data_IF_613112216874
#
_entry.id   IF_613112216874
#
_cell.length_a   1.000
_cell.length_b   1.000
_cell.length_c   1.000
_cell.angle_alpha   90.00
_cell.angle_beta   90.00
_cell.angle_gamma   90.00
#
_symmetry.space_group_name_H-M   'P 1'
#
loop_
_entity.id
_entity.type
_entity.pdbx_description
1 polymer ?
#
# COMPACT_ATOMS: atom_id res chain seq x y z
N UNK A 1 -5.91 31.28 -2.27
CA UNK A 1 -4.60 31.00 -0.77
C UNK A 1 -3.49 30.37 -1.75
N UNK A 2 -2.59 30.86 -1.24
CA UNK A 2 -1.10 30.18 -1.95
C UNK A 2 -0.69 29.56 -0.50
N UNK A 3 0.39 28.52 -0.92
CA UNK A 3 1.68 28.20 0.02
C UNK A 3 2.63 28.16 -0.85
N UNK A 4 3.77 28.66 -0.65
CA UNK A 4 5.32 28.25 -1.52
C UNK A 4 6.01 27.59 -0.58
N UNK A 5 5.84 26.29 -1.78
CA UNK A 5 6.88 24.95 -1.35
C UNK A 5 8.24 25.21 -1.43
N UNK A 6 9.84 24.31 -0.66
CA UNK A 6 10.58 24.67 -1.08
C UNK A 6 11.35 24.94 -2.27
N UNK A 7 10.85 24.40 -3.31
CA UNK A 7 11.43 23.65 -4.63
C UNK A 7 10.03 23.08 -5.26
N UNK A 8 10.49 22.96 -6.08
CA UNK A 8 9.39 21.72 -7.45
C UNK A 8 10.23 20.22 -7.53
N UNK A 9 9.44 19.33 -7.98
CA UNK A 9 10.34 18.16 -8.53
C UNK A 9 11.78 17.98 -8.00
N UNK A 10 12.33 18.79 -8.15
CA UNK A 10 13.88 19.08 -8.16
C UNK A 10 14.48 20.84 -7.19
N UNK A 11 15.93 20.36 -6.37
CA UNK A 11 16.01 21.98 -6.28
C UNK A 11 16.41 22.65 -6.47
N UNK A 12 16.85 22.65 -8.08
CA UNK A 12 17.35 23.45 -9.18
C UNK A 12 15.45 24.39 -9.55
N UNK A 13 14.34 24.15 -9.37
CA UNK A 13 13.34 24.20 -9.67
C UNK A 13 13.08 25.13 -8.85
N UNK A 14 12.91 26.17 -8.43
CA UNK A 14 12.77 27.22 -7.13
C UNK A 14 11.38 27.74 -6.94
N UNK A 15 11.04 27.99 -8.68
CA UNK A 15 9.74 28.55 -8.04
C UNK A 15 8.26 27.50 -8.47
N UNK A 16 7.69 27.13 -6.84
CA UNK A 16 6.87 25.82 -6.47
C UNK A 16 5.68 26.67 -5.75
N UNK A 17 5.22 26.20 -5.96
CA UNK A 17 3.63 26.63 -5.04
C UNK A 17 2.76 25.81 -5.11
N UNK A 18 1.55 26.11 -3.86
CA UNK A 18 0.21 25.21 -4.43
C UNK A 18 -0.61 26.44 -4.46
N UNK A 19 -1.84 26.06 -4.92
CA UNK A 19 -2.70 27.48 -5.06
C UNK A 19 -4.58 26.70 -4.88
N UNK A 20 -4.92 27.27 -4.49
CA UNK A 20 -6.36 26.58 -3.83
C UNK A 20 -7.06 27.45 -3.08
N UNK A 21 -8.80 27.15 -3.13
CA UNK A 21 -9.59 28.46 -2.79
C UNK A 21 -10.16 28.17 -1.25
N UNK A 22 -10.14 28.94 -0.63
CA UNK A 22 -10.61 28.99 0.80
C UNK A 22 -10.04 28.16 1.74
N UNK A 23 -9.78 27.18 3.17
CA UNK A 23 -9.26 27.62 4.45
C UNK A 23 -9.08 25.70 4.40
N UNK A 24 -9.57 24.59 3.28
CA UNK A 24 -9.32 23.15 3.64
C UNK A 24 -8.50 22.68 3.90
N UNK A 25 -7.29 23.64 3.45
CA UNK A 25 -5.36 22.54 4.31
C UNK A 25 -5.03 23.59 4.76
N UNK A 26 -4.79 23.46 5.91
CA UNK A 26 -3.45 23.52 6.55
C UNK A 26 -2.79 23.03 7.15
N UNK A 27 -1.25 23.86 7.13
CA UNK A 27 0.00 23.32 7.30
C UNK A 27 -0.07 23.99 8.56
N UNK A 28 0.32 22.54 9.76
CA UNK A 28 -0.21 22.89 11.35
C UNK A 28 1.54 22.88 11.49
N UNK A 29 2.37 22.20 11.12
CA UNK A 29 4.07 22.28 11.36
C UNK A 29 4.86 22.05 10.16
N UNK A 30 6.04 22.49 10.23
CA UNK A 30 7.23 21.68 8.95
C UNK A 30 6.88 23.13 7.58
N UNK A 31 7.79 22.52 6.79
CA UNK A 31 7.55 23.31 5.52
C UNK A 31 7.23 22.61 4.69
N UNK A 32 6.39 22.66 3.25
CA UNK A 32 5.94 21.64 2.54
C UNK A 32 6.62 21.65 0.93
N UNK A 33 7.48 20.43 0.63
CA UNK A 33 8.26 20.35 -0.47
C UNK A 33 6.71 20.02 -1.55
N UNK A 34 7.70 20.03 -2.86
CA UNK A 34 6.14 19.58 -4.02
C UNK A 34 6.20 18.57 -4.01
N UNK A 35 6.71 17.21 -3.87
CA UNK A 35 6.78 15.65 -3.76
C UNK A 35 5.71 15.64 -2.52
N UNK A 36 6.00 15.60 -1.24
CA UNK A 36 5.04 16.07 -0.26
C UNK A 36 3.98 16.05 -0.77
N UNK A 37 3.42 17.61 -1.47
CA UNK A 37 2.04 17.89 -1.77
C UNK A 37 1.42 16.42 -2.55
N UNK A 38 2.12 16.27 -3.66
CA UNK A 38 1.74 15.19 -4.68
C UNK A 38 1.47 13.99 -3.73
N UNK A 39 1.96 13.52 -2.58
CA UNK A 39 2.25 12.40 -1.95
C UNK A 39 0.76 12.69 -1.18
N UNK A 40 0.88 13.88 -0.29
CA UNK A 40 -0.46 14.17 0.66
C UNK A 40 -1.96 14.16 0.03
N UNK A 41 -1.43 14.97 -1.27
CA UNK A 41 -2.92 14.88 -1.71
C UNK A 41 -3.46 13.68 -2.12
N UNK A 42 -2.92 13.13 -2.70
CA UNK A 42 -3.27 11.46 -3.11
C UNK A 42 -3.30 10.53 -2.40
N UNK A 43 -2.62 10.54 -1.28
CA UNK A 43 -2.92 9.64 0.03
C UNK A 43 -4.19 9.90 0.57
N UNK A 44 -4.51 11.11 1.37
CA UNK A 44 -5.57 12.02 1.00
C UNK A 44 -6.66 11.20 0.42
N UNK A 45 -6.61 11.22 -1.08
CA UNK A 45 -7.93 10.93 -1.77
C UNK A 45 -8.34 9.17 -1.60
N UNK A 46 -7.18 8.50 -1.20
CA UNK A 46 -7.12 7.48 -1.19
C UNK A 46 -8.05 6.89 0.11
N UNK A 47 -6.91 7.56 1.33
CA UNK A 47 -7.86 6.93 2.63
C UNK A 47 -9.44 7.37 2.81
N UNK A 48 -9.65 8.43 2.12
CA UNK A 48 -11.03 9.28 2.41
C UNK A 48 -11.84 8.14 1.39
N UNK A 49 -11.58 7.85 0.28
CA UNK A 49 -11.79 6.38 -0.44
C UNK A 49 -12.65 5.34 -0.06
N UNK A 50 -11.49 5.04 0.84
CA UNK A 50 -11.75 3.72 1.44
C UNK A 50 -12.36 3.86 2.37
N UNK A 51 -11.77 4.99 3.20
CA UNK A 51 -13.56 5.18 4.27
C UNK A 51 -14.87 4.87 4.03
N UNK A 52 -15.16 5.97 3.22
CA UNK A 52 -16.56 5.82 2.30
C UNK A 52 -17.06 4.23 2.01
N UNK A 53 -16.22 3.68 1.04
CA UNK A 53 -16.27 2.56 0.71
C UNK A 53 -16.21 1.24 1.86
N UNK A 54 -15.84 1.20 3.10
CA UNK A 54 -15.79 0.47 4.02
C UNK A 54 -16.22 0.86 5.31
N UNK A 55 -16.78 2.11 5.30
CA UNK A 55 -16.73 2.52 6.50
C UNK A 55 -15.78 2.65 8.00
N UNK A 56 -14.53 1.93 7.42
CA UNK A 56 -13.70 1.68 8.03
C UNK A 56 -12.62 2.96 8.78
N UNK A 57 -11.91 2.74 9.36
CA UNK A 57 -11.04 3.68 9.81
C UNK A 57 -9.85 3.47 8.89
N UNK A 58 -9.48 4.27 7.94
CA UNK A 58 -8.36 3.90 7.07
C UNK A 58 -7.10 4.27 6.78
N UNK A 59 -5.85 3.64 6.32
CA UNK A 59 -4.86 4.26 6.05
C UNK A 59 -3.79 4.30 5.21
N UNK A 60 -3.14 5.06 4.58
CA UNK A 60 -2.01 4.68 3.74
C UNK A 60 -0.54 5.15 4.00
N UNK A 61 0.36 4.47 3.43
CA UNK A 61 1.84 4.87 3.20
C UNK A 61 1.94 5.34 2.43
N UNK A 62 2.33 6.43 1.97
CA UNK A 62 2.71 6.59 0.08
C UNK A 62 4.32 7.20 0.17
N UNK A 63 4.75 6.68 -0.99
CA UNK A 63 6.38 6.74 -1.24
C UNK A 63 6.33 7.51 -2.75
N UNK A 64 6.95 8.10 -3.47
CA UNK A 64 7.07 8.36 -4.88
C UNK A 64 5.53 8.55 -5.41
N UNK A 65 4.56 9.03 -4.87
CA UNK A 65 3.33 9.64 -5.60
C UNK A 65 2.38 8.02 -5.70
N UNK A 66 2.70 6.52 -5.27
CA UNK A 66 1.97 5.74 -5.43
C UNK A 66 2.06 4.61 -3.96
N UNK A 67 1.09 4.04 -3.14
CA UNK A 67 0.42 3.73 -1.93
C UNK A 67 1.82 2.42 -1.93
N UNK A 68 3.29 2.37 -1.15
CA UNK A 68 3.95 1.62 -0.55
C UNK A 68 2.80 0.46 0.42
N UNK A 69 1.89 1.08 0.96
CA UNK A 69 0.88 0.37 1.63
C UNK A 69 -0.37 1.35 1.95
N UNK A 70 -1.44 0.46 2.04
CA UNK A 70 -2.93 1.13 2.43
C UNK A 70 -3.61 -0.13 2.83
N UNK A 71 -4.19 0.39 4.02
CA UNK A 71 -5.13 -0.50 4.50
C UNK A 71 -6.26 0.03 5.61
N UNK A 72 -7.86 -0.65 5.75
CA UNK A 72 -8.66 -0.60 6.58
C UNK A 72 -8.30 -1.24 8.34
N UNK A 73 -8.88 -0.37 9.31
CA UNK A 73 -8.77 -0.75 10.59
C UNK A 73 -8.73 -2.12 11.13
N UNK A 74 -8.60 -2.99 11.11
CA UNK A 74 -8.43 -4.51 11.97
C UNK A 74 -7.14 -4.86 12.47
N UNK A 75 -7.70 -6.05 13.53
CA UNK A 75 -7.01 -6.58 14.08
C UNK A 75 -5.24 -7.00 14.10
N UNK A 76 -4.47 -6.16 14.85
CA UNK A 76 -2.95 -7.09 14.31
C UNK A 76 -2.95 -8.76 14.97
N UNK A 77 -2.62 -9.38 14.16
CA UNK A 77 -2.13 -10.52 14.66
C UNK A 77 -0.46 -10.62 15.24
N UNK A 78 -0.28 -11.46 16.41
CA UNK A 78 1.15 -12.16 16.38
C UNK A 78 1.79 -12.09 15.75
N UNK A 79 1.71 -13.17 14.25
CA UNK A 79 3.00 -12.83 13.41
C UNK A 79 2.91 -11.93 12.20
N UNK A 80 2.30 -10.84 13.04
CA UNK A 80 2.37 -10.25 12.00
C UNK A 80 2.89 -9.01 12.91
N UNK A 81 2.45 -8.40 14.12
CA UNK A 81 3.17 -8.05 14.95
C UNK A 81 4.83 -7.98 15.33
N UNK A 82 5.25 -9.30 15.54
CA UNK A 82 6.56 -9.99 15.22
C UNK A 82 7.52 -9.66 13.93
N UNK A 83 6.87 -9.52 12.48
CA UNK A 83 7.35 -9.45 11.55
C UNK A 83 7.90 -8.26 11.19
N UNK A 84 6.83 -7.24 11.93
CA UNK A 84 7.17 -5.82 12.43
C UNK A 84 8.57 -4.74 13.56
N UNK A 85 8.48 -5.85 13.63
CA UNK A 85 9.92 -5.67 15.52
C UNK A 85 8.77 -4.77 16.51
N UNK A 86 7.51 -4.96 16.07
CA UNK A 86 6.24 -4.47 17.10
C UNK A 86 5.94 -5.41 18.64
N UNK A 87 5.95 -5.03 19.45
CA UNK A 87 5.13 -5.79 20.59
C UNK A 87 3.49 -5.58 20.49
N UNK A 88 3.16 -6.60 21.28
CA UNK A 88 1.39 -6.88 21.52
C UNK A 88 1.35 -5.34 22.70
N UNK A 89 0.85 -4.61 22.23
CA UNK A 89 -0.28 -3.26 22.73
C UNK A 89 -1.63 -3.51 22.45
N UNK A 90 -2.61 -2.73 23.63
CA UNK A 90 -3.85 -2.15 22.64
C UNK A 90 -3.27 -0.42 21.68
N UNK A 91 -3.43 -1.28 20.85
CA UNK A 91 -3.42 -0.12 19.67
C UNK A 91 -4.44 0.33 19.45
N UNK A 92 -4.99 1.57 19.33
CA UNK A 92 -6.10 2.49 18.83
C UNK A 92 -6.35 1.98 17.11
N UNK A 93 -7.80 2.34 16.70
CA UNK A 93 -8.03 1.95 15.44
C UNK A 93 -7.27 2.92 14.35
N UNK A 94 -6.60 3.66 14.78
CA UNK A 94 -6.44 4.50 13.76
C UNK A 94 -4.70 4.25 13.91
N UNK A 95 -3.73 3.71 14.71
CA UNK A 95 -2.63 3.16 14.59
C UNK A 95 -3.10 1.82 14.27
N UNK A 96 -4.17 1.07 14.35
CA UNK A 96 -3.65 -0.17 13.87
C UNK A 96 -3.76 -0.08 12.32
N UNK A 97 -4.76 0.72 11.83
CA UNK A 97 -4.82 0.90 10.50
C UNK A 97 -3.33 1.31 9.63
N UNK A 98 -2.93 2.25 10.30
CA UNK A 98 -1.55 2.77 9.79
C UNK A 98 -0.47 1.72 9.77
N UNK A 99 -0.16 0.46 11.07
CA UNK A 99 0.60 -0.19 11.18
C UNK A 99 0.48 -1.40 10.17
N UNK A 100 -0.41 -1.32 9.98
CA UNK A 100 -1.16 -2.53 8.55
C UNK A 100 -0.66 -1.35 7.12
N UNK A 101 -0.98 -0.32 6.92
CA UNK A 101 -0.55 0.38 5.60
C UNK A 101 1.18 0.21 5.47
N UNK A 102 1.65 0.52 6.19
CA UNK A 102 2.93 0.88 6.69
C UNK A 102 3.85 -0.63 6.23
N UNK A 103 2.95 -1.47 7.38
CA UNK A 103 3.72 -3.04 7.04
C UNK A 103 3.07 -3.49 5.88
N UNK A 104 2.74 -3.20 5.12
CA UNK A 104 2.43 -3.61 3.28
C UNK A 104 3.57 -3.46 2.85
N UNK A 105 4.72 -2.48 3.02
CA UNK A 105 6.10 -2.62 2.14
C UNK A 105 6.74 -1.76 2.80
N UNK A 106 7.74 -2.41 4.45
CA UNK A 106 8.44 -1.29 5.12
C UNK A 106 9.46 -0.67 4.96
N UNK A 107 10.21 -1.07 3.57
CA UNK A 107 11.43 -0.65 2.62
C UNK A 107 10.74 0.46 2.16
N UNK A 108 9.92 0.51 1.27
CA UNK A 108 8.87 1.38 0.25
C UNK A 108 8.91 2.64 1.42
N UNK A 109 8.06 1.98 2.71
CA UNK A 109 7.45 2.82 3.46
C UNK A 109 9.19 3.82 4.16
N UNK A 110 10.00 3.62 4.02
CA UNK A 110 11.39 4.78 4.65
C UNK A 110 11.17 6.21 4.40
N UNK A 111 10.40 7.28 5.15
CA UNK A 111 10.43 8.71 5.11
C UNK A 111 9.17 8.11 4.13
N UNK A 112 8.11 7.60 4.36
CA UNK A 112 6.44 7.52 3.88
C UNK A 112 6.14 9.21 4.42
N UNK A 113 5.04 9.30 3.16
CA UNK A 113 3.82 10.17 3.60
C UNK A 113 2.73 9.14 4.37
N UNK A 114 2.29 9.49 5.21
CA UNK A 114 1.33 8.77 6.12
C UNK A 114 0.01 9.58 5.86
N UNK A 115 -1.23 8.64 5.71
CA UNK A 115 -2.52 9.21 5.40
C UNK A 115 -3.33 9.01 6.32
N UNK A 116 -4.20 9.38 6.82
CA UNK A 116 -5.59 8.72 8.22
C UNK A 116 -6.78 9.63 7.94
N UNK A 117 -7.68 8.75 7.40
CA UNK A 117 -9.13 8.83 7.26
C UNK A 117 -9.73 9.73 8.31
N UNK A 118 -9.08 9.32 9.92
CA UNK A 118 -9.83 10.28 10.72
C UNK A 118 -8.64 10.93 11.41
N UNK A 119 -9.20 11.34 12.91
CA UNK A 119 -8.54 11.94 14.11
C UNK A 119 -7.66 11.34 14.47
N UNK A 120 -6.22 11.68 14.41
CA UNK A 120 -4.98 11.07 14.89
C UNK A 120 -4.74 11.57 16.32
N UNK A 121 -5.15 9.84 16.62
CA UNK A 121 -4.89 9.70 18.24
C UNK A 121 -3.76 9.69 18.80
N UNK A 122 -3.38 9.97 20.41
CA UNK A 122 -1.79 9.61 21.46
C UNK A 122 -1.14 7.94 20.62
N UNK A 123 -2.12 7.23 20.33
CA UNK A 123 -1.71 5.79 19.95
C UNK A 123 -0.86 5.68 19.02
N UNK A 124 -1.48 6.34 17.70
CA UNK A 124 -0.86 6.41 16.67
C UNK A 124 -0.09 7.64 16.06
N UNK A 125 0.27 8.81 17.61
CA UNK A 125 1.40 9.03 17.14
C UNK A 125 2.57 8.94 18.17
N UNK A 126 2.46 8.06 18.84
CA UNK A 126 3.64 7.48 19.52
C UNK A 126 4.36 6.31 18.65
N UNK A 127 3.30 5.83 18.09
CA UNK A 127 3.82 4.60 17.04
C UNK A 127 4.62 5.29 15.94
N UNK A 128 4.15 6.51 15.56
CA UNK A 128 4.72 7.32 14.30
C UNK A 128 5.98 8.06 14.61
N UNK A 129 5.84 8.60 15.90
CA UNK A 129 7.05 8.76 16.68
C UNK A 129 8.44 8.58 16.17
N UNK A 130 8.66 7.14 16.43
CA UNK A 130 9.08 5.91 16.20
C UNK A 130 10.17 5.72 14.87
N UNK A 131 9.07 5.93 13.72
CA UNK A 131 8.96 5.68 12.54
C UNK A 131 9.86 6.44 11.91
N UNK A 132 10.72 6.18 10.65
CA UNK A 132 10.98 7.54 9.77
C UNK A 132 10.12 7.66 8.69
N UNK A 133 9.28 9.06 8.54
CA UNK A 133 8.33 9.18 7.70
C UNK A 133 8.53 10.80 7.54
N UNK A 134 8.26 11.04 6.61
CA UNK A 134 8.07 12.68 6.18
C UNK A 134 7.17 13.21 6.14
N UNK A 135 6.04 12.91 6.07
CA UNK A 135 4.97 13.70 6.38
C UNK A 135 3.57 13.09 7.34
N UNK A 136 2.33 13.65 7.56
CA UNK A 136 1.39 13.16 8.01
C UNK A 136 0.29 13.84 7.40
N UNK A 137 -0.62 13.33 6.96
CA UNK A 137 -2.17 14.22 6.46
C UNK A 137 -3.48 13.40 7.00
N UNK A 138 -4.10 14.10 7.82
CA UNK A 138 -5.39 14.02 8.65
C UNK A 138 -6.67 14.76 8.57
N UNK A 139 -8.09 14.62 8.94
CA UNK A 139 -8.79 15.47 9.15
C UNK A 139 -9.22 16.87 10.43
N UNK A 140 -8.22 15.52 11.76
CA UNK A 140 -8.23 16.25 12.91
C UNK A 140 -6.88 15.92 14.12
N UNK A 141 -6.04 16.27 14.46
CA UNK A 141 -5.38 15.64 15.46
C UNK A 141 -5.76 16.21 17.03
N UNK A 142 -5.46 15.31 18.06
CA UNK A 142 -5.88 15.19 19.13
C UNK A 142 -4.19 16.23 19.34
N UNK A 143 -4.66 17.15 20.19
CA UNK A 143 -3.62 17.94 21.07
C UNK A 143 -2.81 17.55 21.79
N UNK A 144 -2.47 16.53 22.35
CA UNK A 144 -1.83 15.57 22.72
C UNK A 144 -0.45 15.13 21.48
N UNK A 145 -1.53 14.56 20.91
CA UNK A 145 -0.83 13.60 19.39
C UNK A 145 -0.22 14.78 18.63
N UNK A 146 -0.66 16.34 18.40
CA UNK A 146 -0.02 17.22 17.81
C UNK A 146 0.79 17.25 18.44
N UNK A 147 1.29 17.77 19.50
CA UNK A 147 2.57 17.60 20.54
C UNK A 147 4.05 16.74 20.36
N UNK A 148 3.26 15.86 20.47
CA UNK A 148 4.37 14.62 20.36
C UNK A 148 4.92 14.26 18.46
N UNK A 149 4.06 14.87 17.83
CA UNK A 149 4.23 14.83 16.52
C UNK A 149 4.98 15.99 16.02
N UNK A 150 5.14 17.27 16.29
CA UNK A 150 6.11 18.17 16.41
C UNK A 150 7.24 18.40 16.55
N UNK A 151 7.45 17.12 17.81
CA UNK A 151 8.92 17.26 17.85
C UNK A 151 9.65 16.10 17.41
N UNK A 152 9.20 15.20 15.88
CA UNK A 152 9.92 14.72 15.31
C UNK A 152 10.98 15.62 14.21
N UNK A 153 11.56 14.87 13.50
CA UNK A 153 12.44 15.53 12.75
C UNK A 153 13.00 16.80 12.96
N UNK A 154 13.50 17.13 14.41
CA UNK A 154 13.64 18.04 14.94
C UNK A 154 12.91 19.36 15.21
N UNK A 155 11.36 19.01 14.96
CA UNK A 155 10.70 20.27 15.21
C UNK A 155 9.85 20.54 13.59
N UNK A 156 10.40 19.52 12.56
CA UNK A 156 10.53 20.08 11.37
C UNK A 156 9.26 19.25 10.38
N UNK A 157 8.92 18.11 11.12
CA UNK A 157 7.95 17.33 10.40
C UNK A 157 6.62 17.83 9.79
N UNK A 158 6.55 17.46 8.75
CA UNK A 158 5.13 18.14 7.97
C UNK A 158 3.99 17.36 8.31
N UNK A 159 3.33 18.35 8.93
CA UNK A 159 1.84 17.91 9.80
C UNK A 159 0.83 18.67 8.45
N UNK A 160 0.32 18.01 8.28
CA UNK A 160 -1.34 18.61 7.41
C UNK A 160 -2.44 18.51 7.68
N UNK A 161 -3.45 19.57 8.03
CA UNK A 161 -4.79 19.53 8.41
C UNK A 161 -5.27 19.33 7.25
N UNK A 162 -6.27 18.65 6.43
CA UNK A 162 -7.34 18.84 5.81
C UNK A 162 -9.18 18.41 5.95
N UNK A 163 -9.89 19.59 5.35
CA UNK A 163 -11.42 19.40 5.52
C UNK A 163 -11.84 17.98 5.32
N UNK A 164 -12.71 16.99 5.65
CA UNK A 164 -12.99 16.00 5.18
C UNK A 164 -14.04 16.37 3.88
N UNK A 165 -14.71 16.87 4.50
CA UNK A 165 -16.32 18.25 3.54
C UNK A 165 -15.07 18.08 2.41
N UNK A 166 -14.22 18.71 1.89
CA UNK A 166 -13.55 19.05 0.74
C UNK A 166 -13.91 18.36 -0.20
N UNK A 167 -14.41 18.70 -1.41
CA UNK A 167 -14.68 18.14 -2.89
C UNK A 167 -14.04 18.91 -3.62
N UNK A 168 -12.99 18.88 -4.39
CA UNK A 168 -12.48 19.49 -5.81
C UNK A 168 -13.11 19.53 -7.03
N UNK A 169 -12.87 20.03 -7.65
CA UNK A 169 -13.78 20.51 -9.00
C UNK A 169 -13.89 19.17 -9.68
N UNK A 170 -14.51 19.10 -10.70
CA UNK A 170 -15.20 17.76 -11.80
C UNK A 170 -14.22 17.90 -12.53
N UNK A 171 -13.77 19.05 -13.12
CA UNK A 171 -12.34 18.96 -14.10
C UNK A 171 -11.11 19.01 -13.38
N UNK A 172 -10.22 18.24 -13.93
CA UNK A 172 -8.85 18.59 -13.64
C UNK A 172 -8.07 18.90 -14.89
N UNK A 173 -6.92 20.16 -14.27
CA UNK A 173 -6.07 20.74 -15.47
C UNK A 173 -4.50 19.76 -15.45
N UNK A 174 -3.79 20.33 -16.24
CA UNK A 174 -2.58 19.48 -16.46
C UNK A 174 -1.28 20.14 -17.20
N UNK A 175 -0.71 20.26 -16.96
CA UNK A 175 0.19 20.87 -17.62
C UNK A 175 1.42 20.07 -18.56
N UNK A 176 1.49 19.72 -19.76
CA UNK A 176 2.43 18.58 -20.64
C UNK A 176 3.10 19.71 -21.57
N UNK A 177 4.92 19.60 -21.12
CA UNK A 177 5.52 20.48 -22.33
C UNK A 177 4.77 22.11 -22.78
N UNK A 178 4.09 23.06 -21.92
CA UNK A 178 3.40 23.86 -22.28
C UNK A 178 1.73 23.67 -23.18
N UNK A 179 1.66 22.24 -23.34
CA UNK A 179 0.17 22.22 -23.37
C UNK A 179 -0.23 22.00 -22.08
N UNK A 180 -1.73 22.27 -22.24
CA UNK A 180 -2.94 22.10 -21.14
C UNK A 180 -4.00 20.87 -21.80
N UNK A 181 -3.87 19.87 -20.83
CA UNK A 181 -4.95 18.90 -21.04
C UNK A 181 -5.70 18.99 -19.91
N UNK A 182 -6.94 18.61 -20.53
CA UNK A 182 -7.88 18.87 -19.80
C UNK A 182 -8.99 17.66 -19.43
N UNK A 183 -9.49 16.92 -18.31
CA UNK A 183 -10.56 15.71 -18.62
C UNK A 183 -11.27 16.15 -17.22
N UNK A 184 -12.12 15.15 -16.93
CA UNK A 184 -12.99 14.32 -16.12
C UNK A 184 -12.16 13.95 -14.92
N UNK A 185 -12.36 14.29 -13.57
CA UNK A 185 -11.45 13.66 -12.39
C UNK A 185 -12.52 12.08 -12.55
N UNK A 186 -11.24 11.29 -12.04
CA UNK A 186 -11.98 9.80 -11.71
C UNK A 186 -12.39 9.79 -10.65
N UNK A 187 -14.10 10.09 -10.58
CA UNK A 187 -14.85 10.08 -9.32
C UNK A 187 -15.64 8.98 -9.47
N UNK A 188 -15.70 7.79 -10.31
CA UNK A 188 -15.95 6.31 -10.24
C UNK A 188 -16.41 5.76 -8.87
N UNK A 189 -17.25 5.36 -8.28
CA UNK A 189 -17.29 4.74 -6.95
C UNK A 189 -16.93 3.08 -7.31
N UNK A 190 -15.65 3.00 -6.50
CA UNK A 190 -15.60 1.67 -6.30
C UNK A 190 -16.09 0.83 -4.56
N UNK A 191 -17.64 0.40 -4.78
CA UNK A 191 -18.21 0.16 -3.64
C UNK A 191 -18.51 -1.36 -3.81
N UNK A 192 -19.23 -2.53 -2.72
CA UNK A 192 -19.84 -3.43 -2.74
C UNK A 192 -20.28 -3.88 -4.07
N UNK A 193 -20.71 -3.05 -4.76
CA UNK A 193 -21.98 -3.23 -6.07
C UNK A 193 -21.07 -3.37 -6.79
N UNK A 194 -19.96 -3.36 -7.47
CA UNK A 194 -18.75 -3.47 -8.41
C UNK A 194 -18.63 -5.18 -8.15
N UNK A 195 -18.56 -5.92 -6.78
CA UNK A 195 -17.83 -7.55 -6.21
C UNK A 195 -19.34 -7.72 -5.91
N UNK A 196 -20.34 -7.74 -6.64
CA UNK A 196 -22.03 -8.32 -6.48
C UNK A 196 -21.46 -9.95 -7.45
N UNK A 197 -22.22 -10.44 -6.90
CA UNK A 197 -22.36 -11.80 -7.56
C UNK A 197 -22.29 -12.13 -9.33
N UNK A 198 -23.51 -10.56 -9.50
CA UNK A 198 -23.47 -11.25 -10.96
C UNK A 198 -22.02 -10.24 -11.72
N UNK A 199 -21.23 -9.94 -11.64
CA UNK A 199 -19.53 -9.57 -11.61
C UNK A 199 -18.86 -10.59 -11.73
N UNK A 200 -19.47 -11.95 -10.90
CA UNK A 200 -18.06 -12.91 -11.07
C UNK A 200 -18.32 -13.19 -12.81
N UNK A 201 -17.57 -13.27 -13.32
CA UNK A 201 -16.81 -14.70 -14.67
C UNK A 201 -16.93 -15.65 -14.32
N UNK A 202 -16.32 -16.42 -13.79
CA UNK A 202 -15.57 -17.62 -13.19
C UNK A 202 -16.49 -18.48 -12.88
N UNK A 203 -16.83 -19.59 -13.13
CA UNK A 203 -17.45 -20.74 -12.62
C UNK A 203 -17.80 -20.86 -11.07
N UNK A 204 -17.01 -20.77 -10.40
CA UNK A 204 -16.63 -20.92 -8.72
C UNK A 204 -16.98 -19.37 -8.32
N UNK A 205 -18.69 -19.42 -7.41
CA UNK A 205 -19.20 -18.16 -7.32
C UNK A 205 -19.33 -18.73 -5.67
N UNK A 206 -18.66 -19.31 -4.67
CA UNK A 206 -18.62 -19.10 -3.68
C UNK A 206 -17.93 -18.50 -3.03
N UNK A 207 -18.28 -17.17 -2.96
CA UNK A 207 -17.30 -16.08 -2.19
C UNK A 207 -17.96 -16.08 -0.92
N UNK A 208 -16.36 -15.69 0.06
CA UNK A 208 -16.78 -15.03 1.46
C UNK A 208 -17.17 -13.88 1.57
N UNK A 209 -17.77 -14.03 2.94
CA UNK A 209 -18.84 -12.67 3.03
C UNK A 209 -17.75 -11.39 3.38
N UNK A 210 -16.33 -11.65 3.51
CA UNK A 210 -15.56 -10.69 4.10
C UNK A 210 -14.47 -10.14 2.92
N UNK A 211 -14.50 -11.13 1.84
CA UNK A 211 -13.48 -10.58 0.57
C UNK A 211 -13.33 -9.27 0.02
N UNK A 212 -15.11 -8.63 0.10
CA UNK A 212 -15.32 -7.66 -0.85
C UNK A 212 -14.56 -6.42 -0.26
N UNK A 213 -14.15 -6.39 1.44
CA UNK A 213 -13.27 -5.85 1.71
C UNK A 213 -12.22 -5.68 1.39
N UNK A 214 -11.54 -7.00 0.68
CA UNK A 214 -10.37 -6.94 0.56
C UNK A 214 -10.17 -6.39 -0.60
N UNK A 215 -10.85 -6.79 -1.68
CA UNK A 215 -11.37 -6.21 -2.94
C UNK A 215 -11.22 -4.67 -3.04
N UNK A 216 -12.01 -4.03 -2.29
CA UNK A 216 -12.15 -2.78 -2.68
C UNK A 216 -11.02 -1.95 -2.07
N UNK A 217 -10.63 -2.62 -1.01
CA UNK A 217 -9.16 -1.92 -0.67
C UNK A 217 -8.03 -2.02 -1.79
N UNK A 218 -7.72 -3.19 -2.41
CA UNK A 218 -6.96 -3.08 -3.79
C UNK A 218 -7.48 -2.18 -4.34
N UNK A 219 -8.37 -2.42 -5.01
CA UNK A 219 -8.85 -1.39 -6.28
C UNK A 219 -9.05 -0.08 -5.87
N UNK A 220 -9.19 0.29 -4.83
CA UNK A 220 -9.18 1.89 -4.22
C UNK A 220 -7.51 2.40 -4.22
N UNK A 221 -6.70 1.17 -4.03
CA UNK A 221 -5.52 1.66 -3.51
C UNK A 221 -4.92 1.56 -5.44
N UNK A 222 -5.37 0.83 -6.34
CA UNK A 222 -4.61 1.01 -7.91
C UNK A 222 -5.15 2.38 -8.27
N UNK A 223 -6.30 2.79 -8.39
CA UNK A 223 -6.73 4.26 -8.31
C UNK A 223 -6.28 5.47 -8.34
N UNK A 224 -5.04 5.19 -6.96
CA UNK A 224 -4.00 5.78 -6.68
C UNK A 224 -2.91 5.33 -6.78
N UNK A 225 -2.31 4.46 -7.77
CA UNK A 225 -1.19 3.68 -7.82
C UNK A 225 -0.55 4.29 -9.00
N UNK A 226 0.51 4.61 -9.73
CA UNK A 226 1.09 4.76 -10.57
C UNK A 226 1.29 3.98 -11.98
N UNK A 227 0.49 4.07 -12.95
CA UNK A 227 -0.19 2.95 -13.99
C UNK A 227 1.43 2.26 -14.77
N UNK A 228 1.26 1.42 -15.17
CA UNK A 228 0.43 0.21 -15.01
C UNK A 228 0.52 -0.30 -13.53
N UNK A 229 -0.41 -0.50 -12.95
CA UNK A 229 -1.00 -1.23 -11.79
C UNK A 229 -1.55 -2.37 -11.13
N UNK A 230 -0.35 -3.78 -10.92
CA UNK A 230 -1.56 -4.57 -10.04
C UNK A 230 -0.91 -4.98 -8.30
N UNK A 231 -2.15 -5.15 -7.84
CA UNK A 231 -1.57 -5.31 -6.36
C UNK A 231 -2.33 -6.53 -5.80
N UNK A 232 -1.41 -7.60 -4.89
CA UNK A 232 -1.81 -8.42 -4.02
C UNK A 232 -2.78 -7.59 -2.78
N UNK A 233 -3.66 -7.96 -2.27
CA UNK A 233 -4.35 -7.65 -0.97
C UNK A 233 -4.32 -8.75 -0.24
N UNK A 234 -4.43 -8.71 0.88
CA UNK A 234 -4.92 -9.95 1.73
C UNK A 234 -5.82 -9.03 2.97
N UNK A 235 -6.99 -9.46 3.85
CA UNK A 235 -7.46 -9.12 4.82
C UNK A 235 -7.86 -7.35 4.88
N UNK A 236 -8.00 -7.03 3.93
CA UNK A 236 -8.76 -5.50 4.18
C UNK A 236 -7.37 -4.73 3.80
N UNK A 237 -5.62 -4.95 3.70
CA UNK A 237 -4.48 -4.34 3.43
C UNK A 237 -3.92 -4.61 1.82
N UNK A 238 -3.41 -3.77 1.53
CA UNK A 238 -2.34 -4.14 0.66
C UNK A 238 -1.08 -4.78 0.73
N UNK A 239 -0.36 -5.27 0.17
CA UNK A 239 0.81 -6.60 0.94
C UNK A 239 1.53 -6.64 -0.29
N UNK A 240 1.51 -5.82 -1.30
CA UNK A 240 2.10 -6.14 -2.59
C UNK A 240 1.54 -5.31 -3.46
N UNK A 241 2.56 -3.86 -3.88
CA UNK A 241 2.21 -3.56 -5.19
C UNK A 241 3.10 -3.47 -6.12
N UNK A 242 3.08 -3.01 -8.03
CA UNK A 242 3.54 -3.05 -8.40
C UNK A 242 2.65 -1.91 -9.23
N UNK A 243 3.87 -0.43 -9.76
CA UNK A 243 3.36 0.54 -9.69
C UNK A 243 4.47 1.04 -10.82
N UNK A 244 4.03 1.95 -11.85
CA UNK A 244 4.81 2.32 -12.76
C UNK A 244 5.11 1.23 -14.35
N UNK A 245 4.54 0.16 -14.17
CA UNK A 245 5.65 -1.09 -14.97
C UNK A 245 5.03 -0.54 -16.59
N UNK A 246 5.27 -1.25 -17.55
CA UNK A 246 4.68 -0.88 -18.90
C UNK A 246 4.08 -2.81 -19.20
N UNK A 247 4.56 -3.86 -18.94
CA UNK A 247 4.14 -4.79 -19.09
C UNK A 247 3.12 -5.60 -17.49
N UNK A 248 2.28 -6.16 -18.63
CA UNK A 248 1.10 -6.24 -17.31
C UNK A 248 1.79 -8.24 -16.74
N UNK A 249 1.79 -8.46 -17.09
CA UNK A 249 3.09 -9.95 -16.59
C UNK A 249 4.04 -9.39 -15.80
N UNK A 250 5.18 -8.75 -15.90
CA UNK A 250 5.73 -8.13 -14.90
C UNK A 250 5.68 -6.99 -13.75
N UNK A 251 4.48 -6.36 -14.09
CA UNK A 251 3.72 -5.97 -12.90
C UNK A 251 3.14 -6.76 -12.16
N UNK A 252 2.66 -8.10 -12.27
CA UNK A 252 1.78 -9.27 -12.08
C UNK A 252 3.26 -10.26 -11.22
N UNK A 253 4.47 -10.02 -11.68
CA UNK A 253 5.22 -10.65 -11.02
C UNK A 253 5.59 -9.65 -9.85
N UNK A 254 6.02 -8.59 -10.29
CA UNK A 254 6.49 -8.19 -8.88
C UNK A 254 5.82 -7.63 -7.68
N UNK A 255 4.00 -7.23 -7.89
CA UNK A 255 3.25 -7.66 -7.00
C UNK A 255 3.13 -8.57 -6.13
N UNK A 256 3.06 -9.92 -6.68
CA UNK A 256 3.79 -10.92 -6.42
C UNK A 256 4.66 -11.27 -5.37
N UNK A 257 5.79 -11.10 -5.61
CA UNK A 257 6.71 -11.29 -5.23
C UNK A 257 7.20 -10.24 -3.91
N UNK A 258 6.73 -9.06 -4.03
CA UNK A 258 6.41 -8.30 -2.43
C UNK A 258 5.42 -9.09 -1.37
N UNK A 259 4.11 -9.62 -2.02
CA UNK A 259 3.54 -9.92 -1.32
C UNK A 259 3.88 -11.37 -1.08
N UNK A 260 4.48 -12.30 -1.75
CA UNK A 260 5.42 -13.60 -0.62
C UNK A 260 6.40 -13.12 -0.04
N UNK A 261 7.01 -11.60 -0.26
CA UNK A 261 7.93 -11.33 0.85
C UNK A 261 7.29 -11.29 2.36
N UNK A 262 5.98 -10.66 1.54
CA UNK A 262 5.63 -9.95 3.10
C UNK A 262 4.46 -11.38 3.66
N UNK A 263 4.42 -12.01 3.25
CA UNK A 263 3.61 -13.58 3.69
C UNK A 263 4.77 -14.16 4.47
N UNK A 264 6.12 -14.48 4.00
CA UNK A 264 7.09 -15.02 4.52
C UNK A 264 8.01 -14.65 5.79
N UNK A 265 7.69 -13.09 5.72
CA UNK A 265 8.54 -12.02 7.02
C UNK A 265 7.40 -12.46 8.08
N UNK A 266 6.35 -14.00 7.90
CA UNK A 266 5.72 -13.84 8.94
C UNK A 266 6.14 -14.82 9.52
N UNK A 267 7.13 -15.86 8.66
CA UNK A 267 7.54 -17.60 9.07
C UNK A 267 8.08 -17.39 10.13
N UNK A 268 7.85 -18.48 11.04
CA UNK A 268 8.79 -18.75 12.39
C UNK A 268 10.33 -19.00 12.21
N UNK A 269 10.64 -19.18 11.15
CA UNK A 269 12.48 -19.29 10.88
C UNK A 269 12.62 -17.77 10.72
N UNK A 270 11.79 -16.84 10.43
CA UNK A 270 12.25 -15.55 10.12
C UNK A 270 12.11 -14.68 11.55
N UNK A 271 11.16 -15.19 12.30
CA UNK A 271 10.87 -14.76 13.73
C UNK A 271 12.39 -14.85 14.76
N UNK A 272 12.65 -16.46 14.55
CA UNK A 272 13.90 -16.79 14.72
C UNK A 272 15.09 -16.47 14.56
N UNK A 273 15.12 -15.07 13.75
CA UNK A 273 16.91 -14.47 13.55
C UNK A 273 17.18 -14.23 14.39
N UNK A 274 18.55 -14.49 14.86
CA UNK A 274 19.00 -14.17 16.02
C UNK A 274 19.84 -13.26 15.73
N UNK A 275 19.96 -11.23 15.62
CA UNK A 275 20.58 -10.63 15.14
C UNK A 275 21.53 -9.96 16.07
N UNK A 276 22.71 -9.63 16.08
CA UNK A 276 23.65 -8.91 17.18
C UNK A 276 23.19 -8.10 17.48
N UNK A 277 23.76 -7.49 18.71
CA UNK A 277 23.11 -6.67 19.23
C UNK A 277 23.29 -5.29 18.84
N UNK A 278 22.35 -3.81 19.07
CA UNK A 278 22.60 -2.74 19.33
C UNK A 278 22.11 -2.41 17.11
N UNK A 279 21.22 -3.27 16.52
CA UNK A 279 21.15 -2.75 15.15
C UNK A 279 19.43 -2.47 15.54
N UNK A 280 19.42 -1.64 14.49
CA UNK A 280 18.48 -0.37 14.28
C UNK A 280 17.42 -1.59 13.76
N UNK A 281 16.16 -0.88 14.07
CA UNK A 281 14.91 -1.89 13.01
C UNK A 281 14.76 -2.00 11.97
N UNK A 282 15.79 -0.78 10.57
CA UNK A 282 15.44 -0.59 9.76
C UNK A 282 16.46 -1.64 9.36
N UNK A 283 17.69 -1.88 9.87
CA UNK A 283 18.77 -2.44 9.52
C UNK A 283 17.89 -4.14 9.60
N UNK A 284 17.47 -4.26 10.76
CA UNK A 284 16.71 -5.76 10.46
C UNK A 284 16.28 -6.15 9.55
N UNK A 285 14.97 -5.35 9.41
CA UNK A 285 14.18 -5.07 8.08
C UNK A 285 14.74 -5.56 6.55
N UNK A 286 16.03 -5.24 6.59
CA UNK A 286 16.91 -5.53 5.16
C UNK A 286 17.66 -6.36 5.28
N UNK A 287 18.34 -6.94 6.49
CA UNK A 287 18.67 -8.62 6.71
C UNK A 287 17.67 -9.51 7.13
N UNK A 288 16.49 -9.36 7.28
CA UNK A 288 14.93 -10.10 7.02
C UNK A 288 14.96 -10.35 5.32
N UNK A 289 15.06 -9.16 4.77
CA UNK A 289 14.86 -8.98 3.13
C UNK A 289 16.24 -9.77 2.63
N UNK A 290 17.38 -9.91 2.72
CA UNK A 290 18.17 -10.77 2.12
C UNK A 290 18.36 -11.91 2.64
N UNK A 291 17.71 -12.10 3.73
CA UNK A 291 17.50 -13.43 3.96
C UNK A 291 16.62 -14.47 3.75
N UNK A 292 15.01 -13.77 2.67
CA UNK A 292 14.57 -14.38 2.38
C UNK A 292 14.52 -14.44 0.70
N UNK A 293 15.60 -13.51 0.49
CA UNK A 293 16.61 -13.76 -1.18
C UNK A 293 17.50 -14.66 -1.10
N UNK A 294 18.44 -15.08 0.04
CA UNK A 294 19.11 -15.98 0.33
C UNK A 294 19.82 -16.68 -1.11
N UNK A 295 19.14 -17.23 -2.05
CA UNK A 295 19.04 -17.95 -3.14
C UNK A 295 19.42 -17.22 -3.98
N UNK A 296 19.50 -15.41 -4.16
CA UNK A 296 19.81 -14.56 -4.94
C UNK A 296 20.83 -13.51 -4.82
N UNK A 297 21.37 -14.07 -3.38
CA UNK A 297 22.67 -13.31 -3.04
C UNK A 297 23.87 -13.53 -3.24
N UNK A 298 24.68 -12.38 -3.75
CA UNK A 298 26.03 -12.53 -4.07
C UNK A 298 26.47 -13.25 -2.63
N UNK A 299 28.38 -13.67 -2.82
CA UNK A 299 28.45 -13.91 -1.63
C UNK A 299 29.15 -13.26 -0.50
N UNK A 300 29.37 -11.81 -0.86
CA UNK A 300 29.53 -10.78 -0.06
C UNK A 300 28.48 -10.41 0.74
N UNK A 301 26.92 -10.33 -0.22
CA UNK A 301 25.62 -10.22 0.86
C UNK A 301 25.35 -11.14 1.63
N UNK A 302 25.65 -12.29 1.03
CA UNK A 302 25.69 -13.52 2.33
C UNK A 302 26.67 -13.47 3.37
N UNK A 303 27.96 -12.94 2.87
CA UNK A 303 28.84 -12.85 4.51
C UNK A 303 28.07 -11.96 5.50
N UNK A 304 27.79 -10.46 4.59
CA UNK A 304 27.20 -9.50 5.37
C UNK A 304 26.09 -9.91 5.93
N UNK A 305 24.96 -10.82 5.77
CA UNK A 305 24.13 -11.27 6.26
C UNK A 305 24.33 -12.43 7.15
N UNK A 306 25.62 -13.06 7.22
CA UNK A 306 26.08 -13.77 8.25
C UNK A 306 26.25 -12.96 9.84
N UNK A 307 27.79 -11.97 9.42
CA UNK A 307 28.04 -11.21 10.41
C UNK A 307 27.70 -10.72 11.10
N UNK A 308 25.93 -10.19 10.89
CA UNK A 308 24.88 -9.48 11.30
C UNK A 308 24.27 -10.47 12.15
N UNK A 309 24.21 -11.71 12.11
CA UNK A 309 23.41 -12.76 13.19
C UNK A 309 24.40 -13.28 14.07
N UNK A 310 23.94 -13.73 15.12
CA UNK A 310 24.56 -14.55 16.31
C UNK A 310 24.78 -16.25 15.96
N UNK A 311 23.79 -16.19 15.04
CA UNK A 311 23.91 -18.02 14.94
C UNK A 311 23.88 -17.80 13.15
N UNK A 312 24.00 -19.11 12.74
CA UNK A 312 23.64 -19.05 10.91
C UNK A 312 22.30 -19.40 11.24
N UNK A 313 21.38 -18.76 10.39
CA UNK A 313 20.38 -18.77 10.43
C UNK A 313 19.92 -20.22 9.61
N UNK A 314 18.89 -20.87 9.92
CA UNK A 314 18.02 -22.03 9.42
C UNK A 314 17.29 -21.46 7.89
N UNK A 315 17.45 -22.03 6.52
CA UNK A 315 16.51 -21.39 5.30
C UNK A 315 15.39 -22.00 5.17
N UNK A 316 14.57 -21.52 4.93
CA UNK A 316 13.14 -21.66 4.46
C UNK A 316 13.32 -22.50 3.33
N UNK A 317 13.17 -23.75 3.10
CA UNK A 317 13.03 -24.44 1.67
C UNK A 317 11.88 -24.22 1.13
N UNK A 318 12.25 -24.84 -0.04
CA UNK A 318 10.81 -24.52 -1.38
C UNK A 318 9.82 -25.14 -0.68
N UNK A 319 10.35 -26.51 -0.28
CA UNK A 319 8.35 -26.99 0.61
C UNK A 319 8.27 -26.13 1.50
N UNK A 320 8.92 -25.90 2.31
CA UNK A 320 8.08 -24.83 3.38
C UNK A 320 7.55 -23.42 2.99
N UNK A 321 7.98 -22.79 2.27
CA UNK A 321 7.15 -21.67 1.34
C UNK A 321 5.72 -22.56 1.14
N UNK A 322 5.82 -23.32 0.21
CA UNK A 322 4.43 -23.56 -0.41
C UNK A 322 3.81 -24.26 0.82
N UNK A 323 4.13 -24.59 1.81
CA UNK A 323 3.41 -25.18 2.83
C UNK A 323 2.61 -23.97 3.66
N UNK A 324 3.66 -22.68 3.68
CA UNK A 324 3.37 -21.54 4.63
C UNK A 324 2.22 -20.80 4.04
N UNK A 325 2.92 -20.52 2.62
CA UNK A 325 1.32 -19.97 1.58
C UNK A 325 0.36 -20.01 1.74
N UNK A 326 0.37 -21.41 1.86
CA UNK A 326 -1.26 -22.16 1.95
C UNK A 326 -2.26 -21.70 3.37
N UNK A 327 -1.51 -21.16 4.69
CA UNK A 327 -1.98 -20.84 5.74
C UNK A 327 -2.76 -19.53 5.44
N UNK A 328 -2.51 -18.62 4.23
CA UNK A 328 -3.11 -17.51 3.64
C UNK A 328 -4.30 -17.70 2.93
N UNK A 329 -5.44 -18.05 3.23
CA UNK A 329 -6.74 -18.16 2.39
C UNK A 329 -7.25 -16.64 1.72
N UNK A 330 -8.16 -16.74 1.07
CA UNK A 330 -9.10 -15.12 0.58
C UNK A 330 -7.66 -14.10 0.11
N UNK A 331 -6.21 -14.45 -0.46
CA UNK A 331 -5.39 -13.43 -1.41
C UNK A 331 -6.25 -13.17 -2.74
N UNK A 332 -6.42 -12.01 -2.79
CA UNK A 332 -6.65 -11.24 -3.53
C UNK A 332 -5.35 -10.59 -5.07
N UNK A 333 -5.74 -10.33 -5.97
CA UNK A 333 -5.04 -10.24 -6.93
C UNK A 333 -5.90 -9.00 -8.06
N UNK A 334 -5.67 -7.25 -7.36
CA UNK A 334 -6.26 -6.50 -8.22
C UNK A 334 -5.72 -6.22 -9.79
N UNK A 335 -6.03 -5.89 -10.50
CA UNK A 335 -5.65 -4.94 -11.70
C UNK A 335 -6.29 -3.73 -12.14
N UNK A 336 -5.14 -2.91 -12.59
CA UNK A 336 -5.83 -1.01 -13.29
C UNK A 336 -6.42 -1.92 -14.27
N UNK A 337 -6.00 -2.70 -14.92
CA UNK A 337 -6.72 -2.98 -16.57
C UNK A 337 -6.54 -4.87 -16.90
N UNK A 338 -7.22 -4.73 -17.66
CA UNK A 338 -7.50 -6.53 -17.73
C UNK A 338 -5.92 -7.14 -18.21
N UNK A 339 -6.01 -8.55 -17.80
CA UNK A 339 -5.10 -8.98 -18.39
C UNK A 339 -4.69 -9.66 -19.47
N UNK A 340 -3.76 -9.18 -20.34
CA UNK A 340 -4.03 -9.61 -22.00
C UNK A 340 -3.68 -11.48 -21.69
N UNK A 341 -3.46 -12.02 -21.06
CA UNK A 341 -3.13 -13.30 -21.02
C UNK A 341 -3.12 -14.00 -19.70
N UNK A 342 -2.94 -15.96 -19.87
CA UNK A 342 -2.72 -16.50 -18.75
C UNK A 342 -2.11 -16.30 -17.81
N UNK A 343 -0.76 -16.43 -18.41
CA UNK A 343 0.14 -15.98 -17.14
C UNK A 343 0.30 -14.91 -15.84
N UNK A 344 -0.29 -13.47 -16.27
CA UNK A 344 -0.65 -13.28 -15.01
C UNK A 344 -1.33 -14.48 -13.89
N UNK A 345 -2.04 -14.96 -14.00
CA UNK A 345 -3.31 -16.05 -13.48
C UNK A 345 -2.52 -17.32 -12.67
N UNK A 346 -1.46 -17.83 -13.80
CA UNK A 346 -0.31 -18.82 -13.54
C UNK A 346 0.41 -18.54 -12.14
N UNK A 347 0.97 -17.13 -12.62
CA UNK A 347 2.19 -16.55 -11.14
C UNK A 347 1.06 -16.24 -9.69
N UNK A 348 -0.40 -15.74 -9.94
CA UNK A 348 -0.85 -15.62 -8.52
C UNK A 348 -1.22 -16.77 -7.77
N UNK A 349 -1.28 -17.66 -8.97
CA UNK A 349 -2.03 -19.33 -8.33
C UNK A 349 -0.94 -19.77 -7.54
N UNK A 350 0.76 -19.26 -7.94
CA UNK A 350 1.40 -19.70 -7.37
C UNK A 350 1.88 -19.49 -6.05
N UNK A 351 1.08 -18.30 -5.21
CA UNK A 351 1.09 -17.73 -4.24
C UNK A 351 -0.17 -17.94 -3.43
N UNK A 352 -0.88 -18.51 -4.04
CA UNK A 352 -2.37 -19.55 -3.68
C UNK A 352 -3.49 -18.08 -3.26
N UNK A 353 -3.60 -17.09 -4.38
CA UNK A 353 -4.53 -16.20 -4.69
C UNK A 353 -5.65 -17.35 -5.33
N UNK A 354 -7.10 -16.28 -4.45
CA UNK A 354 -8.30 -17.34 -4.43
C UNK A 354 -9.03 -16.40 -5.56
N UNK A 355 -8.85 -14.62 -5.18
CA UNK A 355 -10.11 -13.81 -6.12
C UNK A 355 -8.93 -13.13 -6.59
N UNK A 356 -9.72 -12.45 -8.17
CA UNK A 356 -9.62 -11.81 -9.00
C UNK A 356 -10.01 -10.73 -9.31
N UNK A 357 -9.45 -8.95 -9.65
CA UNK A 357 -10.73 -8.07 -9.82
C UNK A 357 -9.80 -8.07 -11.26
N UNK A 358 -10.51 -7.54 -12.39
CA UNK A 358 -10.23 -7.03 -13.14
C UNK A 358 -11.11 -6.26 -14.08
N UNK A 359 -10.88 -5.32 -14.93
CA UNK A 359 -12.17 -4.63 -15.77
C UNK A 359 -13.15 -5.46 -16.45
N UNK A 360 -12.09 -6.47 -17.33
CA UNK A 360 -12.89 -7.04 -18.32
C UNK A 360 -12.23 -6.50 -19.28
N UNK A 361 -13.03 -6.83 -20.77
CA UNK A 361 -12.99 -6.44 -21.92
C UNK A 361 -11.45 -6.36 -23.05
N UNK A 362 -11.09 -7.59 -22.63
CA UNK A 362 -10.12 -8.36 -23.60
C UNK A 362 -10.56 -9.04 -24.33
N UNK A 363 -10.15 -9.49 -25.93
CA UNK A 363 -10.26 -10.26 -26.60
C UNK A 363 -10.17 -11.74 -26.10
N UNK A 364 -9.28 -11.95 -25.06
CA UNK A 364 -8.71 -12.90 -24.38
C UNK A 364 -8.99 -13.53 -23.06
N UNK A 365 -10.25 -12.06 -22.95
CA UNK A 365 -11.02 -13.07 -21.53
C UNK A 365 -11.41 -14.10 -21.32
N UNK A 366 -11.71 -14.95 -22.14
CA UNK A 366 -12.25 -16.59 -21.96
C UNK A 366 -11.42 -17.34 -21.85
N UNK A 367 -10.07 -16.98 -22.43
CA UNK A 367 -9.07 -17.65 -21.85
C UNK A 367 -8.95 -17.49 -20.83
N UNK A 368 -8.74 -16.45 -20.03
CA UNK A 368 -8.21 -15.95 -19.07
C UNK A 368 -9.16 -16.45 -17.96
N UNK A 369 -10.07 -16.63 -18.49
CA UNK A 369 -11.36 -17.03 -17.72
C UNK A 369 -11.37 -18.54 -17.24
N UNK A 370 -11.10 -19.15 -18.56
CA UNK A 370 -10.59 -20.64 -18.61
C UNK A 370 -9.79 -21.03 -17.50
N UNK A 371 -8.01 -20.05 -17.39
CA UNK A 371 -7.16 -21.13 -16.71
C UNK A 371 -8.02 -20.37 -14.93
N UNK A 372 -8.62 -19.33 -14.55
CA UNK A 372 -9.56 -18.92 -13.59
C UNK A 372 -10.11 -20.35 -12.84
N UNK A 373 -10.89 -20.78 -13.46
CA UNK A 373 -11.59 -21.90 -12.92
C UNK A 373 -11.10 -22.98 -13.34
N UNK A 374 -9.64 -23.42 -13.79
CA UNK A 374 -9.00 -24.12 -13.94
C UNK A 374 -8.20 -24.52 -12.46
N UNK A 375 -7.81 -23.22 -11.97
CA UNK A 375 -7.79 -22.81 -10.42
C UNK A 375 -8.16 -22.92 -9.45
N UNK A 376 -9.72 -23.02 -9.57
CA UNK A 376 -11.25 -22.85 -8.76
C UNK A 376 -10.54 -21.28 -8.33
N UNK A 377 -10.41 -21.10 -8.75
CA UNK A 377 -10.23 -19.20 -8.35
C UNK A 377 -11.74 -18.74 -8.63
N UNK A 378 -11.85 -17.32 -8.27
CA UNK A 378 -13.04 -16.64 -7.93
C UNK A 378 -12.36 -15.08 -9.24
N UNK A 379 -13.19 -14.80 -10.50
CA UNK A 379 -12.84 -13.76 -11.12
C UNK A 379 -13.91 -12.62 -11.16
N UNK A 380 -13.87 -11.15 -10.43
CA UNK A 380 -14.92 -10.57 -11.06
C UNK A 380 -14.03 -9.32 -12.38
N UNK A 381 -15.03 -9.27 -12.86
CA UNK A 381 -15.08 -7.92 -14.11
C UNK A 381 -15.78 -6.78 -13.66
N UNK A 382 -15.07 -6.04 -13.21
CA UNK A 382 -15.86 -4.63 -12.60
C UNK A 382 -16.18 -3.85 -13.49
N UNK A 383 -16.04 -4.00 -14.92
CA UNK A 383 -16.15 -2.64 -15.69
C UNK A 383 -14.90 -1.45 -15.57
N UNK A 384 -14.62 -0.94 -14.56
CA UNK A 384 -13.43 -0.20 -14.60
C UNK A 384 -11.96 -0.04 -14.55
N UNK A 385 -11.60 0.47 -15.57
CA UNK A 385 -10.35 0.53 -15.58
C UNK A 385 -9.75 1.73 -14.45
N UNK A 386 -8.75 1.49 -14.09
CA UNK A 386 -8.01 2.87 -13.18
C UNK A 386 -6.62 3.54 -13.32
N UNK A 387 -6.36 3.72 -14.61
CA UNK A 387 -5.34 4.45 -14.80
C UNK A 387 -5.03 5.29 -14.32
N UNK A 388 -3.51 6.08 -13.75
CA UNK A 388 -3.31 7.30 -13.24
C UNK A 388 -1.77 7.13 -13.71
N UNK A 389 -1.88 8.53 -14.04
CA UNK A 389 -0.66 8.85 -14.49
C UNK A 389 -0.35 10.75 -13.76
#
# INVERSE_FOLDING_TARGET
MEIKLKYGCNPHQKNAKIEFDDNYLNILNGKPGYINMLDALNSWQLVKKLHEATGKISAASFKHVSPAGAAVAKPLNENFLKSQFLKEKKYSKAAKAYIRARGGDRMSSYGDAAAISSKVDVSLAEYLRKEVSDLIIAPEYESKALEILKKKKNGNYLIIQIDPNYEPSKIEKRDIFGFNLYQDRDTKPITNKIFSKNNIVSKNKSVDNNIKETLITGNIALRYTQSNSVCVAYNGQIIGNGAGQQSRVHCTRLACEKAEKWLLQQHPKVARLNYVDGLSRAAKTNLVDKYLLWDKLSSAEREFLLDNLKEKPELITQKEKQKWLKNFDNLTLCSDAFFPFRDSIDRANKLNVKYISQPGGSIRDENVTNVVDKYNMIMYHTGIRLFRH
#
